data_IF_438894784836
#
_entry.id   IF_438894784836
#
_cell.length_a   1.000
_cell.length_b   1.000
_cell.length_c   1.000
_cell.angle_alpha   90.00
_cell.angle_beta   90.00
_cell.angle_gamma   90.00
#
_symmetry.space_group_name_H-M   'P 1'
#
loop_
_entity.id
_entity.type
_entity.pdbx_description
1 polymer ?
#
# COMPACT_ATOMS: atom_id res chain seq x y z
N UNK A 1 0.58 7.94 17.27
CA UNK A 1 -0.39 7.44 17.00
C UNK A 1 -1.52 8.19 16.89
N UNK A 2 -2.45 9.28 17.39
CA UNK A 2 -3.39 9.26 16.97
C UNK A 2 -3.39 9.92 15.45
N UNK A 3 -2.06 10.75 15.44
CA UNK A 3 -2.50 11.51 14.00
C UNK A 3 -2.37 10.04 12.60
N UNK A 4 -1.50 9.00 12.91
CA UNK A 4 -1.55 8.36 11.73
C UNK A 4 -3.27 7.41 11.54
N UNK A 5 -3.70 7.33 12.96
CA UNK A 5 -5.04 6.82 12.89
C UNK A 5 -6.10 7.69 12.24
N UNK A 6 -6.05 9.12 12.38
CA UNK A 6 -6.95 10.28 12.22
C UNK A 6 -6.57 10.33 10.63
N UNK A 7 -5.46 10.24 9.66
CA UNK A 7 -5.27 10.37 8.46
C UNK A 7 -5.75 9.01 7.52
N UNK A 8 -5.85 8.00 8.35
CA UNK A 8 -6.28 6.75 7.74
C UNK A 8 -7.50 6.82 7.58
N UNK A 9 -8.57 7.35 8.93
CA UNK A 9 -9.70 7.42 9.29
C UNK A 9 -10.67 8.52 8.12
N UNK A 10 -9.59 9.98 7.84
CA UNK A 10 -9.62 10.95 6.79
C UNK A 10 -10.00 10.24 5.36
N UNK A 11 -8.69 9.50 4.88
CA UNK A 11 -8.59 8.77 4.06
C UNK A 11 -9.34 7.70 3.29
N UNK A 12 -10.15 6.66 4.60
CA UNK A 12 -11.58 6.05 4.65
C UNK A 12 -12.42 7.06 4.08
N UNK A 13 -12.58 7.84 4.79
CA UNK A 13 -14.25 8.85 4.81
C UNK A 13 -14.11 9.44 3.52
N UNK A 14 -12.88 10.09 3.16
CA UNK A 14 -12.90 10.45 1.51
C UNK A 14 -13.50 9.68 1.00
N UNK A 15 -12.66 8.87 0.43
CA UNK A 15 -13.33 7.27 -0.17
C UNK A 15 -14.69 7.00 0.22
N UNK A 16 -15.46 6.70 0.77
CA UNK A 16 -16.74 6.52 1.30
C UNK A 16 -17.30 7.34 0.69
N UNK A 17 -17.36 8.59 0.86
CA UNK A 17 -17.70 10.07 0.56
C UNK A 17 -17.89 9.91 -0.91
N UNK A 18 -16.90 10.21 -1.73
CA UNK A 18 -16.28 10.21 -3.43
C UNK A 18 -17.23 8.70 -3.50
N UNK A 19 -17.20 7.56 -3.41
CA UNK A 19 -18.01 6.66 -4.01
C UNK A 19 -19.42 6.84 -4.05
N UNK A 20 -20.06 7.58 -2.79
CA UNK A 20 -21.49 7.83 -3.16
C UNK A 20 -21.52 8.90 -3.94
N UNK A 21 -20.89 10.10 -4.04
CA UNK A 21 -20.54 11.18 -5.20
C UNK A 21 -20.92 10.73 -6.42
N UNK A 22 -19.80 9.42 -6.29
CA UNK A 22 -19.99 9.09 -7.56
C UNK A 22 -21.32 8.66 -8.41
N UNK A 23 -21.83 8.25 -8.18
CA UNK A 23 -23.32 7.61 -8.10
C UNK A 23 -24.16 8.73 -9.09
N UNK A 24 -23.95 10.37 -8.50
CA UNK A 24 -24.71 11.19 -8.48
C UNK A 24 -23.85 12.47 -9.76
N UNK A 25 -22.08 12.15 -9.71
CA UNK A 25 -21.06 13.05 -10.06
C UNK A 25 -20.51 12.02 -11.14
N UNK A 26 -20.50 11.60 -12.14
CA UNK A 26 -19.33 11.05 -13.17
C UNK A 26 -18.14 10.94 -12.71
N UNK A 27 -17.36 13.04 -12.63
CA UNK A 27 -16.67 12.87 -12.29
C UNK A 27 -16.10 12.29 -11.22
N UNK A 28 -16.69 12.12 -10.64
CA UNK A 28 -16.11 11.89 -9.22
C UNK A 28 -15.66 10.39 -8.95
N UNK A 29 -15.88 9.00 -9.82
CA UNK A 29 -15.34 8.05 -10.02
C UNK A 29 -13.69 7.34 -10.12
N UNK A 30 -13.04 8.52 -10.36
CA UNK A 30 -11.58 8.87 -10.31
C UNK A 30 -11.17 8.78 -9.55
N UNK A 31 -11.72 9.46 -8.09
CA UNK A 31 -11.25 10.31 -6.96
C UNK A 31 -11.05 8.94 -5.93
N UNK A 32 -12.19 7.77 -5.99
CA UNK A 32 -11.70 7.04 -5.14
C UNK A 32 -10.70 5.82 -5.27
N UNK A 33 -10.27 6.19 -6.77
CA UNK A 33 -9.58 5.43 -7.44
C UNK A 33 -8.32 5.66 -6.94
N UNK A 34 -8.19 7.22 -7.30
CA UNK A 34 -6.76 7.76 -7.19
C UNK A 34 -6.46 7.48 -5.69
N UNK A 35 -7.78 7.57 -4.69
CA UNK A 35 -7.16 7.77 -3.03
C UNK A 35 -6.93 6.32 -2.98
N UNK A 36 -7.69 5.12 -3.61
CA UNK A 36 -7.44 3.76 -3.03
C UNK A 36 -5.90 2.86 -3.31
N UNK A 37 -5.81 3.95 -4.52
CA UNK A 37 -4.60 3.03 -5.47
C UNK A 37 -3.25 3.59 -4.96
N UNK A 38 -3.57 4.72 -4.88
CA UNK A 38 -2.11 5.75 -4.33
C UNK A 38 -2.46 6.34 -3.56
N UNK A 39 -3.04 6.78 -3.00
CA UNK A 39 -2.66 8.07 -1.74
C UNK A 39 -2.98 6.97 -0.83
N UNK A 40 -3.58 6.30 -0.65
CA UNK A 40 -3.53 5.07 0.57
C UNK A 40 -2.44 3.99 0.95
N UNK A 41 -1.79 3.64 -0.05
CA UNK A 41 -0.76 2.62 -0.17
C UNK A 41 0.31 3.79 0.55
N UNK A 42 0.69 4.77 -0.86
CA UNK A 42 1.54 5.82 -0.06
C UNK A 42 1.80 6.09 1.32
N UNK A 43 0.44 6.73 1.88
CA UNK A 43 0.71 6.99 3.44
C UNK A 43 1.33 6.03 4.28
N UNK A 44 0.33 4.74 4.17
CA UNK A 44 0.95 3.62 4.82
C UNK A 44 2.54 3.47 4.83
N UNK A 45 3.08 3.55 3.39
CA UNK A 45 4.49 3.43 3.12
C UNK A 45 4.92 4.58 4.36
N UNK A 46 4.65 5.86 4.29
CA UNK A 46 5.06 7.02 4.98
C UNK A 46 5.30 6.59 6.34
N UNK A 47 4.33 6.64 6.74
CA UNK A 47 4.04 6.03 8.27
C UNK A 47 4.72 4.76 8.54
N UNK A 48 5.08 3.90 7.96
CA UNK A 48 5.81 2.83 8.25
C UNK A 48 7.49 3.11 8.81
N UNK A 49 7.78 3.86 7.41
CA UNK A 49 8.62 4.45 7.19
C UNK A 49 9.62 4.99 8.65
N UNK A 50 8.45 5.76 9.13
CA UNK A 50 8.80 6.36 10.21
C UNK A 50 8.81 5.37 11.72
N UNK A 51 8.19 4.53 11.44
CA UNK A 51 8.12 3.52 12.29
C UNK A 51 9.00 2.60 11.80
N UNK A 52 10.31 2.97 11.04
CA UNK A 52 11.23 1.72 10.82
C UNK A 52 12.70 2.53 11.45
N UNK A 53 12.16 4.01 11.75
CA UNK A 53 13.35 4.73 12.30
C UNK A 53 13.29 4.69 14.10
N UNK A 54 12.02 4.30 14.55
CA UNK A 54 11.47 4.51 16.20
C UNK A 54 12.20 3.49 17.14
N UNK A 55 13.16 3.84 17.50
CA UNK A 55 14.07 2.56 18.54
C UNK A 55 13.11 2.06 19.65
N UNK A 56 12.39 2.53 20.40
CA UNK A 56 11.26 1.70 20.75
C UNK A 56 9.86 0.99 19.92
N UNK A 57 10.05 1.00 18.44
CA UNK A 57 9.25 0.45 17.86
C UNK A 57 9.01 -1.10 17.80
N UNK A 58 7.64 -1.72 17.70
CA UNK A 58 7.87 -2.75 18.16
C UNK A 58 7.77 -3.81 16.88
N UNK A 59 9.10 -4.85 16.92
CA UNK A 59 10.19 -5.60 16.12
C UNK A 59 8.96 -6.11 15.14
N UNK A 60 7.76 -6.66 15.24
CA UNK A 60 7.11 -7.03 13.62
C UNK A 60 6.87 -6.05 13.22
N UNK A 61 6.46 -4.71 13.72
CA UNK A 61 6.20 -3.99 11.90
C UNK A 61 7.69 -3.50 11.05
N UNK A 62 8.69 -3.41 12.43
CA UNK A 62 10.05 -3.21 11.90
C UNK A 62 9.76 -4.28 10.52
N UNK A 63 9.88 -5.52 10.72
CA UNK A 63 9.79 -6.57 9.91
C UNK A 63 8.93 -6.97 8.62
N UNK A 64 7.82 -6.28 9.31
CA UNK A 64 6.84 -5.77 8.24
C UNK A 64 6.98 -5.00 6.95
N UNK A 65 7.58 -3.97 7.45
CA UNK A 65 8.25 -2.95 6.90
C UNK A 65 9.50 -3.11 5.79
N UNK A 66 10.86 -4.13 6.12
CA UNK A 66 11.61 -4.09 5.68
C UNK A 66 11.17 -5.22 4.49
N UNK A 67 9.94 -6.12 4.73
CA UNK A 67 9.48 -6.96 4.13
C UNK A 67 9.25 -5.91 2.75
N UNK A 68 8.14 -5.57 2.75
CA UNK A 68 7.17 -4.56 1.89
C UNK A 68 8.52 -3.59 1.35
N UNK A 69 10.12 -3.23 2.20
CA UNK A 69 10.73 -2.41 1.14
C UNK A 69 11.16 -3.42 -0.07
N UNK A 70 11.51 -4.36 0.39
CA UNK A 70 12.12 -5.76 -0.53
C UNK A 70 11.42 -6.68 -1.45
N UNK A 71 10.19 -6.12 -1.30
CA UNK A 71 9.30 -6.40 -2.42
C UNK A 71 9.05 -5.23 -3.28
N UNK A 72 8.91 -4.07 -3.24
CA UNK A 72 9.21 -2.96 -3.99
C UNK A 72 10.39 -2.86 -4.61
N UNK A 73 11.79 -3.41 -3.88
CA UNK A 73 12.80 -3.42 -4.49
C UNK A 73 12.60 -4.76 -5.68
N UNK A 74 12.19 -5.48 -5.55
CA UNK A 74 12.30 -6.54 -6.19
C UNK A 74 11.46 -6.63 -7.61
N UNK A 75 10.07 -5.98 -7.51
CA UNK A 75 9.51 -4.98 -8.49
C UNK A 75 9.82 -4.14 -9.22
N UNK A 76 10.75 -3.29 -8.39
CA UNK A 76 11.39 -2.15 -9.65
C UNK A 76 12.60 -3.01 -10.33
N UNK A 77 13.32 -3.78 -9.91
CA UNK A 77 14.47 -4.38 -10.23
C UNK A 77 13.58 -5.31 -11.19
N UNK A 78 13.19 -6.44 -11.56
CA UNK A 78 12.13 -6.40 -12.47
C UNK A 78 11.37 -5.80 -13.71
N UNK A 79 10.81 -5.00 -13.00
CA UNK A 79 10.23 -3.69 -14.04
C UNK A 79 11.51 -3.43 -15.10
N UNK A 80 12.97 -3.00 -14.49
CA UNK A 80 13.51 -2.82 -14.92
C UNK A 80 14.24 -3.70 -16.04
N UNK A 81 14.31 -4.74 -15.60
CA UNK A 81 15.24 -5.96 -16.37
C UNK A 81 13.73 -6.03 -17.23
N UNK A 82 12.37 -5.73 -17.32
CA UNK A 82 11.82 -5.94 -18.39
C UNK A 82 11.85 -5.39 -19.80
N UNK A 83 12.66 -4.42 -19.67
CA UNK A 83 12.90 -2.88 -20.34
C UNK A 83 14.02 -3.28 -21.35
N UNK A 84 14.72 -4.75 -20.92
CA UNK A 84 16.35 -4.84 -21.36
C UNK A 84 16.13 -6.02 -21.72
N UNK A 85 15.17 -6.35 -22.15
CA UNK A 85 15.10 -7.92 -22.72
C UNK A 85 13.82 -8.01 -23.57
N UNK A 86 14.19 -8.94 -25.01
CA UNK A 86 13.40 -8.58 -25.75
C UNK A 86 12.36 -9.94 -25.88
N UNK A 87 12.22 -10.81 -24.72
CA UNK A 87 11.53 -12.26 -24.92
C UNK A 87 11.28 -12.42 -23.53
N UNK A 88 10.34 -11.83 -23.30
CA UNK A 88 9.74 -12.15 -21.54
C UNK A 88 8.28 -12.47 -21.21
N UNK A 89 8.04 -14.05 -21.93
CA UNK A 89 6.50 -14.20 -21.38
C UNK A 89 6.78 -14.60 -19.85
N UNK A 90 8.17 -15.51 -19.57
CA UNK A 90 8.38 -15.77 -18.16
C UNK A 90 8.12 -14.64 -16.93
N UNK A 91 8.59 -13.20 -17.30
CA UNK A 91 8.32 -12.39 -16.52
C UNK A 91 7.58 -11.53 -16.41
N UNK A 92 6.46 -11.44 -17.25
CA UNK A 92 5.09 -11.27 -17.54
C UNK A 92 4.05 -12.07 -16.74
N UNK A 93 4.52 -13.48 -16.63
CA UNK A 93 3.85 -13.94 -16.36
C UNK A 93 3.92 -14.29 -14.47
N UNK A 94 5.11 -13.80 -14.25
CA UNK A 94 5.75 -13.77 -12.52
C UNK A 94 5.09 -12.10 -12.37
N UNK A 95 4.97 -11.35 -13.17
CA UNK A 95 4.67 -10.42 -12.75
C UNK A 95 3.06 -9.97 -12.53
N UNK A 96 2.54 -10.83 -13.43
CA UNK A 96 0.79 -10.83 -13.19
C UNK A 96 0.63 -11.58 -12.52
N UNK A 97 1.09 -13.02 -12.17
CA UNK A 97 0.76 -13.57 -11.04
C UNK A 97 0.74 -12.82 -9.35
N UNK A 98 2.08 -12.09 -9.57
CA UNK A 98 2.39 -11.72 -7.97
C UNK A 98 2.60 -9.90 -7.77
N UNK A 99 2.43 -9.37 -8.51
CA UNK A 99 2.56 -7.81 -8.90
C UNK A 99 1.08 -7.55 -8.54
N UNK A 100 -0.13 -7.76 -8.36
CA UNK A 100 -1.65 -7.44 -7.90
C UNK A 100 -2.03 -8.04 -6.43
N UNK A 101 -1.51 -9.39 -6.08
CA UNK A 101 -1.98 -10.34 -4.86
C UNK A 101 -1.12 -9.76 -3.89
N UNK A 102 -0.48 -9.82 -4.01
CA UNK A 102 1.17 -9.33 -2.68
C UNK A 102 0.89 -7.56 -2.42
N UNK A 103 0.76 -6.86 -3.25
CA UNK A 103 0.69 -5.41 -2.51
C UNK A 103 -0.85 -5.73 -1.95
N UNK A 104 -1.93 -6.30 -1.95
CA UNK A 104 -3.33 -6.51 -1.54
C UNK A 104 -3.37 -6.86 -0.19
N UNK A 105 -2.04 -8.44 -0.28
CA UNK A 105 -1.78 -9.32 0.93
C UNK A 105 -1.10 -8.27 1.99
N UNK A 106 -0.30 -7.49 1.53
CA UNK A 106 0.48 -6.55 2.19
C UNK A 106 -0.12 -5.46 2.95
N UNK A 107 -0.86 -4.61 2.70
CA UNK A 107 -2.07 -3.93 2.67
C UNK A 107 -2.90 -4.45 3.80
N UNK A 108 -3.65 -6.00 3.70
CA UNK A 108 -4.03 -6.19 4.96
C UNK A 108 -3.73 -6.82 6.46
N UNK A 109 -2.44 -7.03 5.93
CA UNK A 109 -1.13 -7.48 7.10
C UNK A 109 -1.29 -6.26 7.45
N UNK A 110 -0.48 -5.39 6.80
CA UNK A 110 -0.06 -3.86 7.71
C UNK A 110 -1.51 -3.25 8.42
N UNK A 111 -2.82 -3.44 7.65
CA UNK A 111 -4.11 -2.61 8.86
C UNK A 111 -4.66 -3.74 9.88
N UNK A 112 -4.06 -4.95 9.87
CA UNK A 112 -4.16 -5.99 10.85
C UNK A 112 -2.93 -5.56 11.80
N UNK A 113 -1.99 -5.38 11.54
CA UNK A 113 -0.90 -4.74 12.68
C UNK A 113 -1.32 -3.72 13.76
N UNK A 114 -2.02 -2.33 12.46
CA UNK A 114 -2.00 -1.70 13.19
C UNK A 114 -3.21 -1.14 13.87
N UNK A 115 -4.12 -2.22 13.63
CA UNK A 115 -5.31 -2.51 14.80
C UNK A 115 -5.09 -2.81 15.66
N UNK A 116 -4.32 -4.22 15.59
CA UNK A 116 -3.56 -5.00 17.01
C UNK A 116 -2.74 -3.61 18.05
N UNK A 117 -1.90 -2.77 17.00
CA UNK A 117 -1.31 -2.03 17.62
C UNK A 117 -2.09 -1.23 18.51
N UNK A 118 -3.08 -0.40 17.93
CA UNK A 118 -3.64 0.45 18.10
C UNK A 118 -4.75 0.27 19.05
N UNK A 119 -5.24 -1.14 20.05
CA UNK A 119 -5.82 -1.43 20.93
C UNK A 119 -4.83 -1.75 21.95
N UNK A 120 -4.26 -1.93 22.03
CA UNK A 120 -3.06 -1.78 23.27
C UNK A 120 -2.73 -0.31 23.54
#
# INVERSE_FOLDING_TARGET
MKLSNIGNLTIVITLIISIILSQFIPDCVIIPFVLGLFIMPTYQLLIGLIWLGDSDGNKEIRYYFRGVLVYFFLIFCFTYLHNFFEHQELIESILSMFGIPIPIMLALYFTYILNQHSRK
#
